data_IF_913017056551
#
_entry.id   IF_913017056551
#
_cell.length_a   1.000
_cell.length_b   1.000
_cell.length_c   1.000
_cell.angle_alpha   90.00
_cell.angle_beta   90.00
_cell.angle_gamma   90.00
#
_symmetry.space_group_name_H-M   'P 1'
#
loop_
_entity.id
_entity.type
_entity.pdbx_description
1 polymer ?
#
# COMPACT_ATOMS: atom_id res chain seq x y z
N UNK A 1 -11.05 69.39 -49.02
CA UNK A 1 -10.09 68.26 -48.90
C UNK A 1 -10.67 67.19 -47.95
N UNK A 2 -12.05 66.58 -49.02
CA UNK A 2 -11.09 65.37 -49.67
C UNK A 2 -11.12 64.04 -48.96
N UNK A 3 -12.17 63.13 -49.23
CA UNK A 3 -12.61 61.84 -49.65
C UNK A 3 -11.98 60.71 -48.61
N UNK A 4 -12.57 59.88 -48.04
CA UNK A 4 -13.80 58.99 -48.31
C UNK A 4 -13.11 58.49 -49.71
N UNK A 5 -13.22 56.65 -48.74
CA UNK A 5 -13.76 55.73 -50.28
C UNK A 5 -12.82 54.06 -49.07
N UNK A 6 -13.67 52.81 -49.30
CA UNK A 6 -14.75 52.16 -49.14
C UNK A 6 -14.31 50.56 -49.13
N UNK A 7 -15.46 50.06 -48.57
CA UNK A 7 -16.23 48.97 -49.15
C UNK A 7 -15.50 47.93 -49.53
N UNK A 8 -15.62 46.76 -50.02
CA UNK A 8 -16.84 45.90 -49.79
C UNK A 8 -16.19 43.84 -50.11
N UNK A 9 -17.11 43.24 -49.15
CA UNK A 9 -17.65 41.72 -49.26
C UNK A 9 -17.21 41.36 -50.62
N UNK A 10 -17.16 39.72 -49.83
CA UNK A 10 -17.78 38.91 -51.04
C UNK A 10 -17.52 37.50 -50.82
N UNK A 11 -18.70 36.16 -50.33
CA UNK A 11 -18.58 35.02 -50.62
C UNK A 11 -18.15 34.58 -51.84
N UNK A 12 -17.84 33.05 -52.21
CA UNK A 12 -17.79 32.01 -53.10
C UNK A 12 -17.62 30.84 -52.82
N UNK A 13 -19.19 30.14 -53.05
CA UNK A 13 -18.70 28.39 -53.27
C UNK A 13 -18.02 28.49 -54.36
N UNK A 14 -17.56 27.11 -54.14
CA UNK A 14 -17.33 26.40 -55.60
C UNK A 14 -17.51 24.57 -55.52
N UNK A 15 -18.69 23.86 -55.87
CA UNK A 15 -18.74 23.00 -55.86
C UNK A 15 -18.77 22.30 -57.32
N UNK A 16 -18.05 21.47 -57.98
CA UNK A 16 -18.57 20.63 -59.23
C UNK A 16 -16.92 19.06 -59.16
N UNK A 17 -17.94 17.91 -59.17
CA UNK A 17 -18.41 17.00 -59.59
C UNK A 17 -18.20 16.49 -61.39
N UNK A 18 -18.08 15.58 -61.49
CA UNK A 18 -18.27 14.90 -62.77
C UNK A 18 -16.83 13.83 -62.86
N UNK A 19 -16.83 12.47 -63.05
CA UNK A 19 -17.19 11.58 -64.46
C UNK A 19 -16.69 10.07 -63.96
N UNK A 20 -17.65 9.02 -63.65
CA UNK A 20 -17.90 7.83 -64.82
C UNK A 20 -16.41 6.65 -64.31
N UNK A 21 -17.11 5.54 -64.32
CA UNK A 21 -18.03 4.21 -64.78
C UNK A 21 -16.92 3.14 -65.06
N UNK A 22 -16.98 2.09 -65.10
CA UNK A 22 -18.04 0.88 -64.81
C UNK A 22 -17.30 -0.68 -64.72
N UNK A 23 -17.91 -1.79 -64.57
CA UNK A 23 -18.04 -2.88 -64.92
C UNK A 23 -17.33 -3.87 -63.85
N UNK A 24 -18.07 -4.96 -63.04
CA UNK A 24 -19.30 -5.56 -63.53
C UNK A 24 -18.78 -7.07 -63.41
N UNK A 25 -19.46 -7.69 -62.87
CA UNK A 25 -20.20 -9.48 -63.28
C UNK A 25 -18.59 -10.02 -63.19
N UNK A 26 -18.97 -11.14 -62.17
CA UNK A 26 -19.25 -12.89 -62.38
C UNK A 26 -19.10 -13.31 -60.89
N UNK A 27 -21.00 -14.31 -61.20
CA UNK A 27 -21.31 -15.29 -60.52
C UNK A 27 -21.33 -16.67 -60.91
N UNK A 28 -20.94 -17.26 -60.54
CA UNK A 28 -21.75 -18.72 -60.41
C UNK A 28 -20.64 -20.03 -59.52
N UNK A 29 -21.94 -20.77 -59.05
CA UNK A 29 -21.67 -21.48 -57.94
C UNK A 29 -21.54 -23.19 -58.29
N UNK A 30 -21.59 -24.36 -57.57
CA UNK A 30 -21.99 -26.08 -57.61
C UNK A 30 -20.18 -26.28 -57.46
N UNK A 31 -20.88 -27.35 -56.82
CA UNK A 31 -21.65 -28.17 -56.18
C UNK A 31 -20.41 -29.73 -55.22
N UNK A 32 -21.10 -30.35 -54.49
CA UNK A 32 -21.40 -31.49 -54.37
C UNK A 32 -19.40 -32.10 -53.69
N UNK A 33 -19.28 -33.08 -52.55
CA UNK A 33 -20.19 -33.66 -51.33
C UNK A 33 -19.41 -34.39 -50.60
N UNK A 34 -19.62 -35.12 -49.37
CA UNK A 34 -19.76 -36.22 -49.24
C UNK A 34 -19.27 -36.46 -47.52
N UNK A 35 -20.28 -35.95 -46.53
CA UNK A 35 -20.62 -37.15 -45.80
C UNK A 35 -19.46 -37.77 -44.69
N UNK A 36 -20.60 -37.29 -43.25
CA UNK A 36 -20.66 -38.23 -42.30
C UNK A 36 -21.25 -37.72 -41.00
N UNK A 37 -22.29 -37.72 -40.31
CA UNK A 37 -23.18 -38.32 -39.53
C UNK A 37 -22.77 -37.76 -38.71
N UNK A 38 -24.01 -36.73 -37.82
CA UNK A 38 -25.09 -37.38 -37.16
C UNK A 38 -24.89 -38.21 -35.63
N UNK A 39 -24.94 -37.91 -34.79
CA UNK A 39 -26.57 -38.44 -34.30
C UNK A 39 -26.38 -37.29 -32.54
N UNK A 40 -27.44 -36.47 -32.31
CA UNK A 40 -28.15 -36.52 -31.14
C UNK A 40 -28.04 -37.48 -29.97
N UNK A 41 -28.20 -37.56 -28.91
CA UNK A 41 -28.95 -38.11 -27.73
C UNK A 41 -28.76 -37.36 -26.77
N UNK A 42 -30.02 -36.90 -25.91
CA UNK A 42 -30.24 -37.00 -24.75
C UNK A 42 -30.69 -37.78 -23.98
N UNK A 43 -30.96 -37.58 -22.53
CA UNK A 43 -31.72 -38.39 -21.31
C UNK A 43 -31.06 -40.25 -20.78
N UNK A 44 -31.48 -40.56 -19.43
CA UNK A 44 -31.82 -40.47 -18.51
C UNK A 44 -31.12 -41.61 -17.90
N UNK A 45 -31.31 -41.51 -16.73
CA UNK A 45 -31.42 -42.64 -15.58
C UNK A 45 -30.16 -43.66 -14.81
N UNK A 46 -30.42 -43.31 -13.51
CA UNK A 46 -30.59 -44.34 -12.63
C UNK A 46 -29.43 -45.59 -12.46
N UNK A 47 -29.79 -46.23 -10.63
CA UNK A 47 -29.70 -47.02 -9.67
C UNK A 47 -27.77 -47.02 -9.64
N UNK A 48 -27.71 -47.06 -7.80
CA UNK A 48 -28.05 -48.15 -7.16
C UNK A 48 -26.66 -48.71 -7.10
N UNK A 49 -25.45 -49.68 -5.93
CA UNK A 49 -25.49 -49.37 -5.10
C UNK A 49 -24.29 -49.88 -4.41
N UNK A 50 -23.91 -49.53 -3.13
CA UNK A 50 -22.84 -50.53 -2.22
C UNK A 50 -21.38 -49.65 -2.26
N UNK A 51 -21.21 -49.31 -0.72
CA UNK A 51 -21.50 -49.81 0.64
C UNK A 51 -19.89 -50.12 1.29
N UNK A 52 -19.64 -49.46 2.05
CA UNK A 52 -18.67 -49.68 3.27
C UNK A 52 -17.73 -49.48 3.09
N UNK A 53 -16.01 -48.80 3.66
CA UNK A 53 -16.24 -49.28 5.34
C UNK A 53 -16.00 -47.59 6.01
N UNK A 54 -16.28 -47.82 7.49
CA UNK A 54 -15.38 -46.57 8.47
C UNK A 54 -14.12 -47.75 8.93
N UNK A 55 -13.02 -47.20 9.14
CA UNK A 55 -12.31 -47.19 10.70
C UNK A 55 -11.60 -45.99 10.87
N UNK A 56 -11.83 -46.23 12.65
CA UNK A 56 -10.74 -44.92 13.34
C UNK A 56 -10.08 -45.78 14.08
N UNK A 57 -8.40 -45.09 13.90
CA UNK A 57 -8.00 -45.77 14.91
C UNK A 57 -6.67 -44.23 15.33
N UNK A 58 -6.93 -43.75 16.29
CA UNK A 58 -6.06 -43.07 17.11
C UNK A 58 -4.76 -43.82 17.38
N UNK A 59 -3.77 -42.96 17.69
CA UNK A 59 -2.67 -42.35 18.49
C UNK A 59 -1.69 -41.55 18.83
N UNK A 60 -1.60 -41.65 19.88
CA UNK A 60 -1.24 -39.88 20.43
C UNK A 60 0.19 -40.26 20.78
N UNK A 61 1.28 -39.65 21.16
CA UNK A 61 2.36 -38.95 22.52
C UNK A 61 3.49 -39.40 22.19
N UNK A 62 4.13 -38.60 21.81
CA UNK A 62 6.02 -38.41 23.02
C UNK A 62 6.25 -37.24 22.44
N UNK A 63 6.72 -36.29 23.67
CA UNK A 63 6.95 -35.36 24.27
C UNK A 63 8.79 -34.98 23.67
N UNK A 64 8.83 -33.62 24.37
CA UNK A 64 10.18 -32.99 24.26
C UNK A 64 11.87 -33.21 24.07
N UNK A 65 11.68 -31.23 23.10
CA UNK A 65 12.57 -30.20 23.73
C UNK A 65 12.51 -29.49 22.43
N UNK A 66 12.75 -27.95 22.95
CA UNK A 66 12.91 -26.99 23.57
C UNK A 66 14.34 -26.52 23.25
N UNK A 67 14.15 -25.91 21.93
CA UNK A 67 15.02 -24.63 21.56
C UNK A 67 14.53 -23.61 21.53
N UNK A 68 15.04 -22.17 22.10
CA UNK A 68 14.85 -21.04 22.46
C UNK A 68 14.87 -20.17 20.82
N UNK A 69 14.05 -19.66 20.24
CA UNK A 69 13.57 -18.41 19.46
C UNK A 69 12.54 -18.22 19.00
N UNK A 70 12.84 -16.57 19.73
CA UNK A 70 11.66 -15.61 19.88
C UNK A 70 11.38 -15.50 18.42
N UNK A 71 10.01 -16.11 18.61
CA UNK A 71 9.54 -16.44 17.09
C UNK A 71 8.76 -15.00 17.68
N UNK A 72 9.17 -13.82 16.53
CA UNK A 72 8.63 -12.66 16.83
C UNK A 72 7.52 -12.78 15.74
N UNK A 73 6.26 -13.17 16.10
CA UNK A 73 5.44 -13.59 14.78
C UNK A 73 4.32 -12.55 14.95
N UNK A 74 4.82 -11.07 14.04
CA UNK A 74 4.03 -10.41 13.98
C UNK A 74 2.52 -10.93 13.02
N UNK A 75 1.46 -11.05 13.92
CA UNK A 75 0.03 -11.54 14.02
C UNK A 75 -0.14 -10.37 14.89
N UNK A 76 -0.12 -8.87 14.86
CA UNK A 76 -0.72 -7.41 15.15
C UNK A 76 -0.74 -7.15 13.92
N UNK A 77 -2.07 -7.61 13.78
CA UNK A 77 -3.05 -6.24 13.10
C UNK A 77 -2.90 -5.32 13.76
N UNK A 78 -2.22 -3.93 13.28
CA UNK A 78 -2.44 -2.80 13.69
C UNK A 78 -4.44 -2.54 13.55
N UNK A 79 -4.30 -2.97 15.27
CA UNK A 79 -6.07 -2.46 15.77
C UNK A 79 -5.48 -0.25 15.17
N UNK A 80 -6.27 0.13 14.99
CA UNK A 80 -5.97 1.10 14.63
C UNK A 80 -5.60 2.23 15.96
N UNK A 81 -4.62 2.40 15.71
CA UNK A 81 -4.03 3.39 17.11
C UNK A 81 -4.95 4.72 16.35
N UNK A 82 -4.66 5.75 16.97
CA UNK A 82 -5.50 7.14 16.81
C UNK A 82 -4.64 7.49 15.92
N UNK A 83 -4.53 7.49 14.62
CA UNK A 83 -4.07 7.91 13.37
C UNK A 83 -4.12 9.73 13.55
N UNK A 84 -3.23 10.15 13.76
CA UNK A 84 -3.19 11.64 13.81
C UNK A 84 -3.35 11.93 12.40
N UNK A 85 -4.00 13.10 12.43
CA UNK A 85 -4.76 14.58 11.81
C UNK A 85 -4.15 14.88 10.52
N UNK A 86 -4.10 14.87 9.85
CA UNK A 86 -2.93 14.89 8.16
C UNK A 86 -2.97 14.51 7.16
N UNK A 87 -2.26 15.33 6.45
CA UNK A 87 -1.81 14.78 4.70
C UNK A 87 -0.57 14.16 4.87
N UNK A 88 -0.87 13.17 4.32
CA UNK A 88 0.47 12.14 4.10
C UNK A 88 0.66 11.01 2.86
N UNK A 89 2.13 11.45 2.35
CA UNK A 89 2.64 11.02 0.86
C UNK A 89 3.97 10.59 1.11
N UNK A 90 3.45 9.35 0.47
CA UNK A 90 4.33 8.43 -0.44
C UNK A 90 4.53 8.88 -1.67
N UNK A 91 6.26 8.47 -2.43
CA UNK A 91 6.78 8.29 -3.62
C UNK A 91 7.37 7.40 -4.05
N UNK A 92 7.30 6.71 -5.13
CA UNK A 92 8.65 5.92 -5.08
C UNK A 92 10.24 6.41 -6.53
N UNK A 93 10.76 6.01 -6.77
CA UNK A 93 11.55 5.97 -7.80
C UNK A 93 10.89 5.50 -8.92
N UNK A 94 10.63 6.42 -9.97
CA UNK A 94 9.78 5.92 -11.67
C UNK A 94 10.99 4.47 -12.21
N UNK A 95 10.00 3.38 -12.62
CA UNK A 95 10.41 2.36 -12.52
C UNK A 95 11.06 2.41 -14.06
N UNK A 96 11.56 0.61 -14.63
CA UNK A 96 12.26 0.90 -16.19
C UNK A 96 11.28 1.62 -17.36
N UNK A 97 9.93 1.77 -17.14
CA UNK A 97 8.83 2.70 -17.77
C UNK A 97 8.87 4.12 -17.57
N UNK A 98 9.31 4.88 -16.90
CA UNK A 98 9.23 5.72 -16.09
C UNK A 98 8.13 6.31 -15.18
N UNK A 99 7.52 5.36 -14.50
CA UNK A 99 6.52 5.29 -14.26
C UNK A 99 7.21 5.40 -12.29
N UNK A 100 6.40 6.23 -11.90
CA UNK A 100 6.86 6.30 -10.36
C UNK A 100 5.29 6.35 -9.54
N UNK A 101 5.18 5.58 -8.92
CA UNK A 101 3.68 5.73 -7.45
C UNK A 101 3.86 7.00 -6.97
N UNK A 102 2.40 7.48 -6.49
CA UNK A 102 2.35 8.25 -6.36
C UNK A 102 0.85 8.34 -5.29
N UNK A 103 1.29 8.35 -3.69
CA UNK A 103 0.24 7.84 -2.66
C UNK A 103 -0.32 8.54 -1.49
N UNK A 104 -1.18 9.38 -1.57
CA UNK A 104 -1.86 10.50 -0.36
C UNK A 104 -2.58 9.98 0.48
N UNK A 105 -2.93 9.68 1.73
CA UNK A 105 -4.33 9.97 2.10
C UNK A 105 -4.11 10.83 3.05
N UNK A 106 -5.47 11.06 3.33
CA UNK A 106 -6.10 12.63 4.02
C UNK A 106 -6.52 11.52 5.75
N UNK A 107 -5.81 11.99 6.60
CA UNK A 107 -6.15 11.34 7.91
C UNK A 107 -7.69 12.82 8.86
N UNK A 108 -8.32 12.49 8.96
CA UNK A 108 -9.71 13.83 9.51
C UNK A 108 -10.10 12.56 11.12
N UNK A 109 -9.96 13.28 11.74
CA UNK A 109 -10.76 12.71 13.54
C UNK A 109 -10.55 11.46 13.71
N UNK A 110 -9.19 11.41 13.30
CA UNK A 110 -8.54 9.41 13.23
C UNK A 110 -8.51 8.58 12.39
N UNK A 111 -9.66 8.68 11.16
CA UNK A 111 -9.93 8.05 10.31
C UNK A 111 -9.43 8.78 9.20
N UNK A 112 -9.32 7.48 8.22
CA UNK A 112 -8.44 8.01 6.72
C UNK A 112 -10.11 8.51 5.77
N UNK A 113 -9.83 9.47 5.39
CA UNK A 113 -11.12 10.19 4.70
C UNK A 113 -10.79 10.12 3.28
N UNK A 114 -9.72 9.96 2.57
CA UNK A 114 -9.07 10.79 1.10
C UNK A 114 -8.00 9.39 1.11
N UNK A 115 -8.44 8.57 -0.03
CA UNK A 115 -6.79 8.12 -0.31
C UNK A 115 -6.88 8.52 -1.98
N UNK A 116 -5.41 8.99 -2.66
CA UNK A 116 -5.09 8.93 -3.95
C UNK A 116 -3.73 8.39 -4.08
N UNK A 117 -3.93 6.99 -4.78
CA UNK A 117 -2.76 5.89 -5.13
C UNK A 117 -2.92 6.55 -6.56
N UNK A 118 -2.22 6.51 -7.29
CA UNK A 118 -1.97 6.65 -9.05
C UNK A 118 -0.58 6.48 -8.91
N UNK A 119 -0.01 6.42 -10.43
CA UNK A 119 1.45 5.96 -10.79
C UNK A 119 1.44 7.38 -11.70
N UNK A 120 2.76 8.32 -11.87
CA UNK A 120 2.82 9.44 -12.00
C UNK A 120 4.20 9.23 -13.55
N UNK A 121 4.36 10.25 -14.29
CA UNK A 121 5.14 9.85 -15.24
C UNK A 121 6.12 10.99 -15.01
N UNK A 122 7.13 11.53 -15.73
CA UNK A 122 8.09 12.13 -15.95
C UNK A 122 7.31 13.62 -16.68
N UNK A 123 6.70 13.77 -17.46
CA UNK A 123 6.23 14.56 -17.66
C UNK A 123 5.05 15.34 -16.69
N UNK A 124 4.57 14.12 -15.75
CA UNK A 124 3.22 14.52 -14.65
C UNK A 124 2.04 14.15 -15.11
N UNK A 125 1.74 13.35 -15.88
CA UNK A 125 0.40 12.38 -16.52
C UNK A 125 0.59 10.93 -15.48
N UNK A 126 -0.95 11.15 -15.08
CA UNK A 126 -1.43 9.79 -14.33
C UNK A 126 -1.09 8.67 -15.51
N UNK A 127 -1.02 7.16 -14.94
CA UNK A 127 -1.41 6.52 -15.91
C UNK A 127 -2.66 5.98 -15.41
N UNK A 128 -3.81 5.87 -14.53
CA UNK A 128 -5.26 5.84 -14.86
C UNK A 128 -5.84 6.74 -15.77
N UNK A 129 -5.15 7.86 -16.21
CA UNK A 129 -5.31 8.86 -17.26
C UNK A 129 -4.86 8.64 -18.65
N UNK A 130 -4.29 7.28 -18.64
CA UNK A 130 -3.48 7.28 -19.98
C UNK A 130 -4.38 6.12 -21.14
N UNK A 131 -5.50 7.00 -21.70
CA UNK A 131 -6.79 5.93 -22.39
C UNK A 131 -5.81 4.99 -23.04
N UNK A 132 -4.82 5.15 -23.34
CA UNK A 132 -4.42 3.91 -24.92
C UNK A 132 -3.70 3.10 -23.94
N UNK A 133 -3.12 2.55 -22.75
CA UNK A 133 -2.59 1.86 -21.75
C UNK A 133 -3.49 1.15 -20.58
N UNK A 134 -4.56 1.97 -20.50
CA UNK A 134 -5.86 1.41 -20.29
C UNK A 134 -6.77 0.55 -20.66
N UNK A 135 -6.58 0.56 -22.26
CA UNK A 135 -7.56 0.34 -23.25
C UNK A 135 -6.59 -1.09 -23.42
N UNK A 136 -5.34 -1.43 -23.22
CA UNK A 136 -4.73 -2.35 -23.67
C UNK A 136 -4.70 -3.51 -22.24
N UNK A 137 -4.72 -2.54 -21.13
CA UNK A 137 -4.53 -3.56 -19.73
C UNK A 137 -6.04 -4.29 -19.29
N UNK A 138 -7.13 -3.41 -19.92
CA UNK A 138 -8.43 -4.14 -19.92
C UNK A 138 -8.30 -5.47 -20.67
N UNK A 139 -7.84 -5.17 -21.93
CA UNK A 139 -7.70 -6.14 -23.49
C UNK A 139 -7.34 -7.56 -22.24
N UNK A 140 -6.59 -7.23 -22.16
CA UNK A 140 -5.39 -8.43 -21.60
C UNK A 140 -5.77 -9.08 -20.25
N UNK A 141 -6.59 -8.30 -19.18
CA UNK A 141 -6.35 -8.32 -17.77
C UNK A 141 -7.87 -8.57 -17.07
N UNK A 142 -8.56 -7.83 -18.22
CA UNK A 142 -10.04 -7.82 -17.70
C UNK A 142 -10.02 -6.49 -17.26
N UNK A 143 -9.24 -5.77 -16.65
CA UNK A 143 -9.58 -4.07 -15.91
C UNK A 143 -8.73 -3.79 -16.23
N UNK A 144 -9.15 -2.25 -16.07
CA UNK A 144 -8.13 -0.97 -16.55
C UNK A 144 -6.96 -0.56 -15.13
N UNK A 145 -5.96 0.14 -15.41
CA UNK A 145 -5.79 0.75 -14.30
C UNK A 145 -6.09 1.47 -13.63
N UNK A 146 -7.02 2.65 -14.52
CA UNK A 146 -8.09 3.80 -13.77
C UNK A 146 -8.90 2.90 -12.58
N UNK A 147 -9.67 1.32 -12.98
CA UNK A 147 -10.63 0.94 -12.71
C UNK A 147 -9.87 0.46 -10.95
N UNK A 148 -8.91 -0.43 -11.53
CA UNK A 148 -8.10 -1.21 -10.27
C UNK A 148 -7.28 -0.08 -9.57
N UNK A 149 -6.81 1.57 -9.48
CA UNK A 149 -6.40 2.28 -8.62
C UNK A 149 -7.57 2.61 -7.89
N UNK A 150 -8.64 2.95 -8.68
CA UNK A 150 -10.50 3.54 -8.16
C UNK A 150 -10.50 2.46 -7.17
N UNK A 151 -10.97 1.21 -7.48
CA UNK A 151 -11.18 0.12 -6.38
C UNK A 151 -10.36 -0.18 -5.14
N UNK A 152 -8.73 0.16 -5.42
CA UNK A 152 -8.06 0.12 -4.24
C UNK A 152 -8.05 0.93 -3.46
N UNK A 153 -8.48 2.23 -3.76
CA UNK A 153 -8.11 3.45 -2.93
C UNK A 153 -9.48 3.81 -2.20
N UNK A 154 -10.36 3.30 -2.59
CA UNK A 154 -12.06 3.20 -1.81
C UNK A 154 -12.44 2.19 -1.11
N UNK A 155 -11.42 1.08 -1.58
CA UNK A 155 -11.22 0.11 -0.45
C UNK A 155 -10.33 0.57 0.86
N UNK A 156 -9.17 1.00 0.55
CA UNK A 156 -8.15 1.57 1.91
C UNK A 156 -9.27 2.36 2.69
N UNK A 157 -10.02 3.29 1.87
CA UNK A 157 -11.12 3.96 3.39
C UNK A 157 -12.39 2.90 3.71
N UNK A 158 -12.58 2.74 3.10
CA UNK A 158 -13.68 1.29 3.61
C UNK A 158 -13.08 0.62 4.79
N UNK A 159 -11.94 0.16 4.80
CA UNK A 159 -11.24 -1.21 5.45
C UNK A 159 -10.55 -0.30 6.66
N UNK A 160 -10.19 1.31 6.39
CA UNK A 160 -9.12 1.48 7.48
C UNK A 160 -7.89 1.08 7.73
N UNK A 161 -7.59 0.62 6.60
CA UNK A 161 -6.51 -0.77 6.81
C UNK A 161 -5.90 -0.70 5.50
N UNK A 162 -4.50 -0.96 5.47
CA UNK A 162 -3.79 -1.21 4.26
C UNK A 162 -3.78 -2.86 3.73
N UNK A 163 -4.35 -3.83 4.39
CA UNK A 163 -4.84 -5.35 4.27
C UNK A 163 -5.97 -5.21 3.51
N UNK A 164 -5.78 -4.67 2.28
CA UNK A 164 -6.90 -5.11 0.94
C UNK A 164 -6.82 -5.96 -0.31
N UNK A 165 -7.86 -6.67 -0.32
CA UNK A 165 -8.17 -7.51 -1.12
C UNK A 165 -7.33 -7.08 -2.71
N UNK A 166 -6.73 -8.01 -3.10
CA UNK A 166 -6.09 -7.66 -4.50
C UNK A 166 -7.02 -7.75 -5.63
N UNK A 167 -7.18 -6.45 -6.38
CA UNK A 167 -7.50 -6.36 -7.68
C UNK A 167 -7.50 -7.79 -8.59
N UNK A 168 -8.28 -8.77 -9.30
CA UNK A 168 -7.77 -9.48 -10.37
C UNK A 168 -7.24 -9.19 -11.85
N UNK A 169 -6.41 -9.29 -12.12
CA UNK A 169 -5.42 -8.29 -13.06
C UNK A 169 -4.83 -7.48 -13.33
N UNK A 170 -4.70 -6.93 -11.85
CA UNK A 170 -3.80 -5.74 -11.43
C UNK A 170 -2.98 -6.03 -9.74
N UNK A 171 -2.36 -7.23 -9.81
CA UNK A 171 -1.54 -7.85 -8.59
C UNK A 171 0.03 -7.16 -8.59
N UNK A 172 0.61 -6.69 -9.48
CA UNK A 172 1.59 -6.05 -8.87
C UNK A 172 1.16 -4.60 -8.46
N UNK A 173 -0.07 -3.85 -8.96
CA UNK A 173 -0.53 -2.80 -8.36
C UNK A 173 -1.08 -2.83 -6.77
N UNK A 174 -1.41 -3.68 -6.35
CA UNK A 174 -2.37 -4.38 -5.39
C UNK A 174 -1.13 -4.31 -4.39
N UNK A 175 -0.41 -5.13 -4.56
CA UNK A 175 0.89 -4.93 -3.51
C UNK A 175 1.60 -4.12 -3.86
N UNK A 176 2.31 -3.07 -4.81
CA UNK A 176 2.50 -1.68 -3.85
C UNK A 176 1.34 -0.98 -3.16
N UNK A 177 0.18 -0.93 -3.29
CA UNK A 177 -0.83 -0.40 -3.00
C UNK A 177 -0.76 -0.80 -1.53
N UNK A 178 -0.93 -1.74 -1.49
CA UNK A 178 -1.02 -2.78 0.17
C UNK A 178 0.45 -2.09 1.02
N UNK A 179 1.63 -2.45 0.32
CA UNK A 179 2.86 -1.59 0.99
C UNK A 179 2.85 -0.30 1.13
N UNK A 180 2.81 0.77 0.44
CA UNK A 180 2.90 2.06 0.50
C UNK A 180 1.30 2.84 1.25
N UNK A 181 0.16 2.15 1.38
CA UNK A 181 -0.94 2.04 2.28
C UNK A 181 -0.33 1.94 3.92
N UNK A 182 0.66 0.66 4.13
CA UNK A 182 1.33 0.49 5.33
C UNK A 182 1.93 1.48 5.85
N UNK A 183 2.93 1.96 4.68
CA UNK A 183 3.76 2.95 5.20
C UNK A 183 3.06 4.37 5.24
N UNK A 184 2.40 4.85 4.77
CA UNK A 184 1.26 5.66 4.85
C UNK A 184 0.67 5.78 6.55
N UNK A 185 0.03 4.55 6.64
CA UNK A 185 -0.46 4.55 8.13
C UNK A 185 0.52 4.80 9.01
N UNK A 186 1.87 3.74 9.20
CA UNK A 186 2.34 4.05 9.98
C UNK A 186 3.21 5.34 9.88
N UNK A 187 3.64 6.02 8.74
CA UNK A 187 3.55 8.00 9.33
C UNK A 187 2.57 8.63 9.97
N UNK A 188 1.21 8.15 9.40
CA UNK A 188 -0.29 8.97 10.25
C UNK A 188 0.13 8.59 11.76
N UNK A 189 0.50 7.36 12.16
CA UNK A 189 0.63 7.11 13.66
C UNK A 189 1.43 7.73 14.07
N UNK A 190 2.97 8.01 13.62
CA UNK A 190 3.74 9.34 13.78
C UNK A 190 3.29 10.29 13.60
N UNK A 191 2.67 10.67 12.67
CA UNK A 191 2.36 12.12 13.08
C UNK A 191 3.28 12.86 12.00
N UNK A 192 4.16 11.96 11.05
CA UNK A 192 5.19 12.51 10.20
C UNK A 192 4.03 12.49 8.83
N UNK A 193 4.35 14.34 8.69
CA UNK A 193 3.78 14.66 7.24
C UNK A 193 4.57 14.91 6.43
N UNK A 194 5.88 14.45 6.66
CA UNK A 194 6.76 14.90 5.63
C UNK A 194 6.76 13.35 4.13
N UNK A 195 7.29 14.11 3.06
CA UNK A 195 6.73 13.08 1.59
C UNK A 195 7.86 12.29 1.90
N UNK A 196 7.97 10.95 2.04
CA UNK A 196 8.76 9.76 2.07
C UNK A 196 8.73 8.99 0.59
N UNK A 197 10.05 8.93 0.14
CA UNK A 197 10.38 7.57 -1.25
C UNK A 197 10.52 6.67 -0.49
N UNK A 198 9.65 5.37 -0.56
CA UNK A 198 9.51 4.12 -0.09
C UNK A 198 10.49 3.24 -0.81
N UNK A 199 11.66 3.35 -1.85
CA UNK A 199 12.52 3.01 -1.82
C UNK A 199 13.90 3.21 -1.63
N UNK A 200 13.89 4.28 -0.88
CA UNK A 200 14.93 4.98 -0.21
C UNK A 200 14.62 4.67 1.33
N UNK A 201 13.59 3.73 1.74
CA UNK A 201 13.76 3.29 3.11
C UNK A 201 14.76 2.65 3.74
N UNK A 202 15.05 3.20 4.84
CA UNK A 202 16.56 1.93 4.93
C UNK A 202 15.32 0.24 6.05
N UNK A 203 16.42 -0.20 5.35
CA UNK A 203 16.05 -1.83 6.01
C UNK A 203 16.16 -2.30 7.24
N UNK A 204 15.24 -2.59 7.99
CA UNK A 204 15.85 -3.00 9.41
C UNK A 204 16.84 -4.18 9.56
N UNK A 205 17.61 -4.44 10.56
CA UNK A 205 17.85 -5.45 10.94
C UNK A 205 17.44 -6.25 11.25
N UNK A 206 17.20 -7.92 10.76
CA UNK A 206 16.22 -8.69 10.99
C UNK A 206 16.60 -9.76 10.33
N UNK A 207 15.49 -10.76 10.37
CA UNK A 207 15.29 -11.47 9.34
C UNK A 207 13.73 -11.68 8.68
N UNK A 208 13.80 -12.00 7.79
CA UNK A 208 12.67 -11.55 7.12
C UNK A 208 11.85 -12.48 6.55
N UNK A 209 10.60 -12.96 5.99
CA UNK A 209 10.52 -14.46 5.44
C UNK A 209 8.79 -14.32 4.58
N UNK A 210 9.08 -14.57 3.63
CA UNK A 210 7.78 -14.30 2.30
C UNK A 210 7.94 -15.74 2.10
N UNK A 211 7.01 -16.38 2.18
CA UNK A 211 6.64 -17.77 2.27
C UNK A 211 8.03 -18.91 2.12
N UNK A 212 8.69 -19.58 1.09
CA UNK A 212 9.91 -20.41 1.23
C UNK A 212 11.36 -19.46 0.56
N UNK A 213 11.22 -18.25 1.02
CA UNK A 213 12.24 -17.11 0.88
C UNK A 213 12.52 -16.45 2.25
N UNK A 214 13.76 -16.60 2.63
CA UNK A 214 14.31 -15.94 3.55
C UNK A 214 15.79 -14.87 3.90
N UNK A 215 15.50 -13.51 3.98
CA UNK A 215 16.71 -12.88 3.76
C UNK A 215 16.80 -12.24 5.18
N UNK A 216 18.38 -12.09 5.03
CA UNK A 216 19.25 -11.55 6.75
C UNK A 216 19.66 -9.95 5.84
N UNK A 217 18.94 -9.43 6.90
CA UNK A 217 19.22 -7.52 6.52
C UNK A 217 20.41 -7.54 8.07
N UNK A 218 21.83 -6.88 7.97
CA UNK A 218 22.31 -6.39 9.08
C UNK A 218 23.04 -5.14 8.57
N UNK A 219 23.02 -4.04 9.48
CA UNK A 219 23.68 -3.11 8.99
C UNK A 219 22.72 -2.09 7.80
N UNK A 220 21.89 -2.37 7.68
CA UNK A 220 20.69 -1.90 6.56
C UNK A 220 20.88 -2.60 5.55
N UNK A 221 21.73 -3.28 5.15
CA UNK A 221 22.40 -4.40 3.46
C UNK A 221 21.96 -5.91 3.90
N UNK A 222 21.21 -6.28 2.77
CA UNK A 222 20.66 -8.19 2.95
C UNK A 222 22.45 -8.68 2.36
N UNK A 223 22.51 -9.31 3.85
CA UNK A 223 23.66 -10.06 3.75
C UNK A 223 23.70 -11.77 3.68
N UNK A 224 22.53 -12.19 3.66
CA UNK A 224 22.19 -13.68 3.59
C UNK A 224 20.73 -13.85 2.21
N UNK A 225 20.67 -14.39 1.73
CA UNK A 225 19.19 -14.57 1.38
C UNK A 225 18.84 -16.51 0.59
N UNK A 226 18.17 -17.51 1.68
CA UNK A 226 17.76 -18.48 1.41
C UNK A 226 16.54 -18.83 0.62
N UNK A 227 16.80 -19.09 -0.48
CA UNK A 227 15.47 -19.35 -1.43
C UNK A 227 15.03 -21.64 -1.14
N UNK A 228 13.90 -21.73 -1.34
CA UNK A 228 14.00 -23.26 -1.55
C UNK A 228 13.17 -23.00 -2.38
N UNK A 229 13.07 -23.79 -3.30
CA UNK A 229 12.53 -24.13 -4.59
C UNK A 229 12.60 -25.64 -5.35
N UNK A 230 11.97 -26.00 -6.07
CA UNK A 230 11.91 -27.24 -7.22
C UNK A 230 13.46 -27.33 -7.60
N UNK A 231 13.62 -26.34 -8.32
CA UNK A 231 15.09 -26.52 -8.99
C UNK A 231 15.93 -25.56 -7.96
N UNK A 232 16.84 -26.03 -7.18
CA UNK A 232 17.59 -25.42 -6.30
C UNK A 232 19.04 -24.29 -6.48
N UNK A 233 19.45 -25.16 -8.01
CA UNK A 233 20.49 -24.37 -8.22
C UNK A 233 20.13 -23.30 -8.84
N UNK A 234 18.59 -23.13 -9.43
CA UNK A 234 18.27 -21.28 -10.00
C UNK A 234 17.89 -20.90 -8.38
N UNK A 235 17.37 -21.08 -7.92
CA UNK A 235 17.06 -20.70 -6.28
C UNK A 235 18.55 -20.00 -5.62
N UNK A 236 19.62 -20.92 -5.48
CA UNK A 236 20.70 -20.48 -5.02
C UNK A 236 21.35 -19.21 -5.91
N UNK A 237 21.14 -19.70 -6.84
CA UNK A 237 21.62 -18.30 -8.21
C UNK A 237 20.87 -17.12 -7.62
N UNK A 238 19.08 -17.25 -7.82
CA UNK A 238 18.55 -15.74 -7.52
C UNK A 238 19.12 -15.43 -6.23
N UNK A 239 19.20 -15.72 -4.96
CA UNK A 239 19.44 -15.66 -3.94
C UNK A 239 20.35 -14.80 -4.00
N UNK A 240 21.54 -15.71 -4.65
CA UNK A 240 22.93 -15.15 -4.73
C UNK A 240 22.93 -13.49 -5.37
N UNK A 241 22.32 -13.36 -6.71
CA UNK A 241 21.89 -12.18 -7.10
C UNK A 241 21.33 -11.46 -6.28
N UNK A 242 20.15 -11.51 -5.45
CA UNK A 242 19.88 -10.82 -4.57
C UNK A 242 20.68 -10.13 -3.65
N UNK A 243 21.72 -10.76 -2.93
CA UNK A 243 22.53 -10.15 -1.62
C UNK A 243 23.50 -9.63 -3.15
N UNK A 244 23.81 -9.54 -3.75
CA UNK A 244 25.23 -9.09 -4.63
C UNK A 244 24.24 -7.74 -5.19
N UNK A 245 22.69 -7.62 -5.98
CA UNK A 245 22.85 -6.24 -5.94
C UNK A 245 22.00 -5.49 -4.60
N UNK A 246 21.90 -6.14 -3.33
CA UNK A 246 21.30 -5.23 -2.18
C UNK A 246 20.08 -4.65 -2.82
N UNK A 247 19.39 -5.07 -3.45
CA UNK A 247 17.80 -4.75 -3.73
C UNK A 247 16.72 -6.09 -5.02
N UNK A 248 15.79 -5.57 -5.22
CA UNK A 248 15.38 -6.32 -5.78
C UNK A 248 15.12 -5.78 -7.19
N UNK A 249 15.43 -4.73 -7.46
CA UNK A 249 15.11 -4.45 -8.97
C UNK A 249 16.69 -4.65 -9.44
N UNK A 250 17.97 -4.88 -9.30
CA UNK A 250 19.07 -5.94 -9.30
C UNK A 250 19.19 -6.93 -10.13
N UNK A 251 17.58 -7.61 -9.33
CA UNK A 251 17.69 -8.81 -10.00
C UNK A 251 17.12 -9.43 -10.86
N UNK A 252 17.89 -9.87 -11.98
CA UNK A 252 17.43 -10.29 -13.28
C UNK A 252 17.01 -11.87 -13.31
N UNK A 253 16.07 -11.78 -14.22
CA UNK A 253 15.27 -13.34 -14.59
C UNK A 253 16.00 -14.02 -14.79
N UNK A 254 16.13 -15.51 -14.29
CA UNK A 254 16.99 -16.52 -15.13
C UNK A 254 16.53 -16.95 -16.54
N UNK A 255 17.24 -17.16 -17.44
CA UNK A 255 16.28 -17.46 -18.60
C UNK A 255 16.14 -19.06 -18.77
N UNK A 256 14.71 -19.19 -19.13
CA UNK A 256 14.07 -20.30 -19.37
C UNK A 256 13.35 -20.96 -17.73
N UNK A 257 13.58 -20.10 -17.04
CA UNK A 257 12.76 -20.27 -15.57
C UNK A 257 11.66 -18.88 -15.10
N UNK A 258 11.11 -18.69 -16.07
CA UNK A 258 10.59 -17.36 -15.89
C UNK A 258 9.55 -16.77 -14.65
N UNK A 259 8.80 -18.32 -14.86
CA UNK A 259 8.05 -18.50 -13.39
C UNK A 259 8.69 -18.36 -12.37
N UNK A 260 9.64 -19.46 -11.93
CA UNK A 260 10.50 -19.46 -10.57
C UNK A 260 10.82 -17.41 -10.39
N UNK A 261 11.54 -17.11 -11.45
CA UNK A 261 12.59 -15.60 -11.13
C UNK A 261 11.53 -14.93 -10.73
N UNK A 262 10.23 -14.94 -11.24
CA UNK A 262 9.02 -14.09 -11.14
C UNK A 262 8.51 -14.44 -10.10
N UNK A 263 8.33 -15.41 -9.28
CA UNK A 263 7.99 -15.30 -8.34
C UNK A 263 9.24 -15.68 -6.94
N UNK A 264 10.38 -15.75 -7.07
CA UNK A 264 11.38 -15.59 -6.45
C UNK A 264 11.28 -13.51 -6.35
N UNK A 265 11.59 -12.81 -7.62
CA UNK A 265 11.46 -11.61 -6.94
C UNK A 265 10.23 -10.63 -6.21
N UNK A 266 8.93 -11.75 -6.52
CA UNK A 266 7.52 -11.37 -5.82
C UNK A 266 8.41 -11.51 -4.20
N UNK A 267 8.56 -12.21 -4.17
CA UNK A 267 8.89 -12.79 -2.16
C UNK A 267 9.40 -12.13 -2.08
N UNK A 268 10.99 -11.42 -2.87
CA UNK A 268 11.90 -10.64 -2.17
C UNK A 268 11.52 -9.35 -2.37
N UNK A 269 10.66 -8.52 -3.16
CA UNK A 269 10.09 -7.28 -2.53
C UNK A 269 9.22 -7.17 -1.47
N UNK A 270 8.67 -8.63 -1.49
CA UNK A 270 7.79 -8.71 -0.20
C UNK A 270 8.70 -8.86 1.30
N UNK A 271 9.69 -9.63 0.99
CA UNK A 271 10.45 -9.83 2.80
C UNK A 271 10.98 -8.13 2.89
N UNK A 272 11.57 -7.89 1.70
CA UNK A 272 12.22 -6.47 1.75
C UNK A 272 11.34 -5.21 2.02
N UNK A 273 10.38 -5.12 1.68
CA UNK A 273 9.03 -4.54 2.10
C UNK A 273 8.85 -4.55 3.30
N UNK A 274 8.89 -5.79 4.27
CA UNK A 274 8.27 -5.76 5.69
C UNK A 274 9.86 -5.43 6.46
N UNK A 275 11.07 -5.41 5.89
CA UNK A 275 12.35 -5.62 6.52
C UNK A 275 11.80 -3.24 6.76
N UNK A 276 11.81 -2.75 5.32
CA UNK A 276 11.42 -1.50 5.33
C UNK A 276 10.53 -0.82 6.37
N UNK A 277 9.26 -1.59 6.64
CA UNK A 277 8.24 -1.45 7.27
C UNK A 277 8.49 -1.63 9.08
N UNK A 278 9.29 -2.47 9.36
CA UNK A 278 10.33 -2.93 10.70
C UNK A 278 11.23 -1.61 10.66
N UNK A 279 11.62 -1.11 9.79
CA UNK A 279 12.84 0.12 10.04
C UNK A 279 11.87 1.68 10.40
N UNK A 280 10.83 1.68 10.05
CA UNK A 280 9.63 2.99 10.08
C UNK A 280 9.38 2.97 11.59
N UNK A 281 8.75 1.36 12.33
CA UNK A 281 8.07 1.25 13.49
C UNK A 281 9.62 1.73 14.29
N UNK A 282 10.61 1.22 14.20
CA UNK A 282 11.70 0.99 15.06
C UNK A 282 11.94 2.75 15.83
N UNK A 283 11.96 3.62 14.73
CA UNK A 283 12.15 4.65 14.98
C UNK A 283 11.24 5.50 16.68
N UNK A 284 10.10 4.52 16.80
CA UNK A 284 9.31 4.97 17.49
C UNK A 284 9.80 4.33 19.16
N UNK A 285 10.44 3.43 19.36
CA UNK A 285 11.03 2.76 20.06
C UNK A 285 11.91 3.40 20.66
N UNK A 286 12.99 4.45 19.48
CA UNK A 286 14.01 4.67 20.51
C UNK A 286 13.78 6.39 20.77
N UNK A 287 12.59 6.98 20.60
CA UNK A 287 11.86 8.21 21.46
C UNK A 287 11.10 7.86 22.57
N UNK A 288 10.72 7.23 23.59
CA UNK A 288 10.33 6.32 24.18
C UNK A 288 11.47 6.13 25.33
N UNK A 289 12.69 6.05 25.15
CA UNK A 289 13.58 5.62 26.05
C UNK A 289 14.71 6.84 26.13
N UNK A 290 14.31 7.96 26.05
CA UNK A 290 14.63 9.53 25.79
C UNK A 290 14.71 10.03 26.94
N UNK A 291 12.99 9.86 27.49
CA UNK A 291 11.93 10.87 28.10
C UNK A 291 12.16 10.45 29.32
N UNK A 292 12.30 9.14 29.77
CA UNK A 292 12.60 9.11 31.31
C UNK A 292 13.53 8.80 32.10
N UNK A 293 14.59 9.76 31.61
CA UNK A 293 15.99 10.21 32.59
C UNK A 293 15.74 12.03 33.32
N UNK A 294 14.29 12.35 33.57
CA UNK A 294 14.80 13.37 33.88
C UNK A 294 13.91 13.91 34.77
N UNK A 295 12.54 12.74 35.92
CA UNK A 295 12.44 13.18 36.56
C UNK A 295 11.94 12.22 38.07
N UNK A 296 13.78 11.37 38.30
CA UNK A 296 14.16 11.29 39.70
C UNK A 296 15.07 11.77 40.50
N UNK A 297 14.27 12.96 40.83
CA UNK A 297 15.14 13.76 41.53
C UNK A 297 13.92 14.93 42.71
N UNK A 298 13.09 14.51 42.72
CA UNK A 298 12.09 15.44 44.10
C UNK A 298 11.35 14.97 44.99
N UNK A 299 11.08 13.89 45.52
CA UNK A 299 10.77 13.34 46.91
C UNK A 299 10.96 11.69 47.42
N UNK A 300 12.16 12.21 48.80
CA UNK A 300 11.93 12.01 49.85
C UNK A 300 12.15 12.53 51.26
N UNK A 301 11.12 12.89 52.08
CA UNK A 301 11.06 13.10 53.04
C UNK A 301 9.17 13.00 53.78
N UNK A 302 8.99 11.88 54.29
CA UNK A 302 7.71 12.07 54.93
C UNK A 302 7.62 11.25 55.62
N UNK A 303 8.64 10.86 57.18
CA UNK A 303 7.99 10.24 57.75
C UNK A 303 8.01 11.11 59.38
N UNK A 304 7.17 11.35 60.49
CA UNK A 304 6.54 10.10 60.83
C UNK A 304 5.36 11.13 61.93
N UNK A 305 4.53 10.53 62.49
CA UNK A 305 4.04 10.51 64.19
C UNK A 305 3.41 11.69 64.20
N UNK A 306 1.81 11.29 64.01
CA UNK A 306 1.18 10.81 65.41
C UNK A 306 0.33 11.40 66.17
N UNK A 307 -1.22 11.58 66.62
CA UNK A 307 -1.63 11.73 67.57
C UNK A 307 -2.97 12.53 67.90
N UNK A 308 -4.50 12.18 68.45
CA UNK A 308 -5.32 12.30 68.95
C UNK A 308 -5.91 14.11 69.20
N UNK A 309 -7.05 14.14 68.75
CA UNK A 309 -8.31 14.48 69.56
C UNK A 309 -8.25 15.62 70.45
N UNK A 310 -9.52 16.01 70.64
CA UNK A 310 -10.29 17.47 71.24
C UNK A 310 -9.89 19.00 70.81
N UNK A 311 -10.28 19.34 71.28
CA UNK A 311 -12.13 20.39 71.52
C UNK A 311 -11.88 22.10 71.41
N UNK A 312 -12.89 22.32 71.01
CA UNK A 312 -13.24 23.81 71.81
C UNK A 312 -12.43 24.94 71.84
N UNK A 313 -13.12 25.91 71.67
CA UNK A 313 -13.07 27.39 71.90
C UNK A 313 -12.49 28.33 71.44
N UNK A 314 -12.51 29.46 70.77
CA UNK A 314 -13.37 30.59 70.99
C UNK A 314 -12.29 31.74 70.55
N UNK A 315 -12.03 32.44 70.18
CA UNK A 315 -11.86 33.91 70.10
C UNK A 315 -11.78 34.80 68.61
N UNK A 316 -12.44 35.36 68.74
CA UNK A 316 -12.57 37.04 69.02
C UNK A 316 -11.17 37.62 67.70
N UNK A 317 -10.88 38.60 67.12
CA UNK A 317 -12.21 39.44 66.74
C UNK A 317 -11.34 40.49 65.52
N UNK A 318 -12.18 41.33 65.06
CA UNK A 318 -12.27 42.07 64.52
C UNK A 318 -11.25 42.43 63.27
N UNK A 319 -11.42 42.80 62.07
CA UNK A 319 -11.69 44.08 61.78
C UNK A 319 -12.16 44.13 60.37
N UNK A 320 -12.63 45.64 60.16
CA UNK A 320 -13.90 45.55 58.60
C UNK A 320 -12.41 47.14 58.05
N UNK A 321 -12.53 47.01 56.83
CA UNK A 321 -11.84 48.12 55.90
C UNK A 321 -11.85 47.02 54.39
N UNK A 322 -13.21 47.59 53.64
CA UNK A 322 -13.35 49.46 52.84
C UNK A 322 -12.42 49.73 52.06
N UNK A 323 -12.19 49.29 50.97
CA UNK A 323 -12.37 50.64 49.86
C UNK A 323 -11.68 50.22 48.06
N UNK A 324 -12.77 50.25 47.82
CA UNK A 324 -12.73 51.23 46.54
C UNK A 324 -11.63 52.46 46.12
N UNK A 325 -11.31 51.72 44.89
CA UNK A 325 -10.62 53.14 44.20
C UNK A 325 -10.61 52.63 42.49
N UNK A 326 -11.03 53.45 41.71
CA UNK A 326 -10.80 53.63 40.46
C UNK A 326 -10.42 54.74 40.16
N UNK A 327 -9.35 55.26 39.27
CA UNK A 327 -8.81 55.71 38.41
C UNK A 327 -8.11 55.27 37.38
N UNK A 328 -8.80 55.68 35.74
CA UNK A 328 -9.54 56.96 35.27
C UNK A 328 -7.62 57.47 35.07
N UNK A 329 -6.97 57.77 33.74
CA UNK A 329 -7.56 58.14 32.89
C UNK A 329 -5.75 59.17 32.11
N UNK A 330 -5.87 58.72 30.51
CA UNK A 330 -4.94 59.99 29.96
C UNK A 330 -3.73 59.77 29.54
N UNK A 331 -3.16 59.74 28.60
CA UNK A 331 -2.19 60.71 27.51
C UNK A 331 -1.35 59.88 27.42
N UNK A 332 -0.29 59.90 26.36
CA UNK A 332 -0.49 60.59 25.01
C UNK A 332 0.70 60.07 24.08
N UNK A 333 1.13 60.45 22.88
CA UNK A 333 1.50 60.75 21.83
C UNK A 333 2.73 61.03 21.65
N UNK A 334 3.42 59.76 21.13
CA UNK A 334 4.88 60.22 19.82
C UNK A 334 4.75 59.30 18.80
#
# INVERSE_FOLDING_TARGET
>A
ESEESTEEETSEESEESTDEETSEESEESTDEESSADSEESAEEETSEESEESTDEESSADSEESADDAAVVGTDESAEAGALTDGEYSVVSNPDERGWAITHTITVTDGEITDSNFDYENEDGDLKSEDEEYNTQMEEVTGVSSADATQELNDALVESQSADVDAVSGATTTSASFQFTSQVLLELAAQGNTEEVNVDELELADGEYTAENLTITVEGGEITDATFEAEDQDVADELAAALVEAGNVEGVEPVEGQEELSTTFIALATQATNDAKLAGLTADEAGAEESSEESEESSEESSEESASEETSEESSEEESEESSEESTEEESSEE
#
